data_IF_561612071834
#
_entry.id   IF_561612071834
#
_cell.length_a   1.000
_cell.length_b   1.000
_cell.length_c   1.000
_cell.angle_alpha   90.00
_cell.angle_beta   90.00
_cell.angle_gamma   90.00
#
_symmetry.space_group_name_H-M   'P 1'
#
loop_
_entity.id
_entity.type
_entity.pdbx_description
1 polymer ?
#
# COMPACT_ATOMS: atom_id res chain seq x y z
N UNK A 1 -33.41 75.69 32.55
CA UNK A 1 -32.86 74.25 32.45
C UNK A 1 -31.11 74.72 32.55
N UNK A 2 -30.71 72.98 33.38
CA UNK A 2 -29.02 73.05 33.63
C UNK A 2 -28.71 73.27 35.41
N UNK A 3 -28.99 72.34 36.08
CA UNK A 3 -28.50 72.37 37.23
C UNK A 3 -28.02 70.65 37.61
N UNK A 4 -28.72 69.75 36.84
CA UNK A 4 -28.68 68.65 37.24
C UNK A 4 -27.57 67.75 36.41
N UNK A 5 -26.85 68.85 35.51
CA UNK A 5 -25.60 67.82 34.56
C UNK A 5 -24.42 67.88 35.75
N UNK A 6 -24.22 69.08 36.31
CA UNK A 6 -22.82 69.36 37.33
C UNK A 6 -22.38 68.16 38.06
N UNK A 7 -23.96 68.24 38.88
CA UNK A 7 -23.86 66.79 39.77
C UNK A 7 -23.77 65.65 39.52
N UNK A 8 -23.90 65.37 38.72
CA UNK A 8 -23.96 64.14 37.68
C UNK A 8 -22.83 63.38 37.43
N UNK A 9 -22.06 64.49 36.76
CA UNK A 9 -20.51 64.02 36.53
C UNK A 9 -19.83 64.29 37.90
N UNK A 10 -19.73 64.81 38.60
CA UNK A 10 -18.66 64.39 39.82
C UNK A 10 -19.31 63.23 40.70
N UNK A 11 -20.52 62.99 40.93
CA UNK A 11 -20.55 61.64 41.50
C UNK A 11 -20.33 60.42 40.51
N UNK A 12 -20.55 60.62 38.99
CA UNK A 12 -19.91 59.67 38.30
C UNK A 12 -18.33 59.63 38.02
N UNK A 13 -17.62 60.27 38.55
CA UNK A 13 -15.95 60.65 38.90
C UNK A 13 -15.50 60.21 40.06
N UNK A 14 -16.45 60.05 40.92
CA UNK A 14 -16.36 59.26 42.87
C UNK A 14 -16.16 58.10 42.67
N UNK A 15 -17.36 57.53 41.40
CA UNK A 15 -17.79 56.38 41.54
C UNK A 15 -16.54 55.38 40.57
N UNK A 16 -16.05 56.04 39.49
CA UNK A 16 -15.21 55.68 38.67
C UNK A 16 -13.88 55.61 39.70
N UNK A 17 -13.52 56.23 40.18
CA UNK A 17 -12.57 56.53 41.37
C UNK A 17 -12.38 55.47 42.35
N UNK A 18 -13.54 55.28 43.30
CA UNK A 18 -14.04 53.75 43.84
C UNK A 18 -13.75 52.25 42.81
N UNK A 19 -14.22 52.65 41.80
CA UNK A 19 -13.87 51.77 40.66
C UNK A 19 -12.60 51.29 40.38
N UNK A 20 -11.62 52.30 39.69
CA UNK A 20 -10.34 52.55 39.68
C UNK A 20 -9.68 51.97 40.79
N UNK A 21 -9.96 52.65 42.08
CA UNK A 21 -9.10 51.91 43.53
C UNK A 21 -9.25 50.93 43.81
N UNK A 22 -10.73 50.10 43.78
CA UNK A 22 -10.81 48.57 43.87
C UNK A 22 -9.90 47.46 42.76
N UNK A 23 -10.15 48.31 41.48
CA UNK A 23 -9.48 47.20 40.48
C UNK A 23 -7.67 46.93 41.12
N UNK A 24 -7.45 48.47 41.32
CA UNK A 24 -5.72 48.38 41.70
C UNK A 24 -5.31 47.51 42.89
N UNK A 25 -6.46 47.62 43.69
CA UNK A 25 -5.98 46.83 44.84
C UNK A 25 -6.03 45.63 44.74
N UNK A 26 -6.69 45.13 43.99
CA UNK A 26 -7.00 43.70 43.24
C UNK A 26 -5.99 42.84 42.64
N UNK A 27 -5.55 44.21 41.58
CA UNK A 27 -4.43 43.72 40.90
C UNK A 27 -2.93 43.90 41.80
N UNK A 28 -2.85 44.70 42.68
CA UNK A 28 -1.62 44.66 43.75
C UNK A 28 -1.89 43.58 44.74
N UNK A 29 -2.82 43.10 45.28
CA UNK A 29 -2.79 41.80 45.82
C UNK A 29 -2.60 40.39 45.20
N UNK A 30 -2.90 40.06 43.99
CA UNK A 30 -2.70 39.02 42.85
C UNK A 30 -1.55 39.12 42.85
N UNK A 31 -0.56 40.50 42.31
CA UNK A 31 1.02 41.02 41.94
C UNK A 31 1.98 40.14 43.75
N UNK A 32 1.20 40.67 45.12
CA UNK A 32 1.76 40.36 46.31
C UNK A 32 1.64 38.66 46.57
N UNK A 33 0.62 38.16 45.92
CA UNK A 33 0.68 36.82 46.03
C UNK A 33 1.86 35.90 44.90
N UNK A 34 2.48 36.77 43.87
CA UNK A 34 3.30 35.94 42.85
C UNK A 34 4.64 35.50 43.12
N UNK A 35 5.17 35.98 44.31
CA UNK A 35 6.51 35.78 44.95
C UNK A 35 5.85 34.19 45.55
N UNK A 36 5.10 34.09 45.94
CA UNK A 36 4.56 32.78 46.97
C UNK A 36 4.13 31.57 45.72
N UNK A 37 3.59 31.80 44.95
CA UNK A 37 3.57 30.68 44.03
C UNK A 37 4.90 30.92 43.21
N UNK A 38 5.71 31.37 42.59
CA UNK A 38 7.08 31.24 42.21
C UNK A 38 7.94 30.07 43.43
N UNK A 39 7.77 30.96 44.47
CA UNK A 39 8.38 29.68 45.35
C UNK A 39 8.11 28.23 45.47
N UNK A 40 6.33 28.27 46.02
CA UNK A 40 6.19 26.95 45.58
C UNK A 40 6.36 26.01 44.43
N UNK A 41 6.65 26.81 42.92
CA UNK A 41 6.86 25.94 42.35
C UNK A 41 8.26 25.60 41.76
N UNK A 42 9.03 26.73 42.56
CA UNK A 42 10.59 26.56 42.69
C UNK A 42 11.16 25.17 43.29
N UNK A 43 10.47 25.07 44.88
CA UNK A 43 10.03 23.88 45.25
C UNK A 43 9.86 22.70 45.04
N UNK A 44 8.55 22.43 44.03
CA UNK A 44 8.17 21.94 43.11
C UNK A 44 8.60 20.98 42.09
N UNK A 45 9.73 21.99 41.50
CA UNK A 45 11.10 21.98 40.56
C UNK A 45 12.26 21.25 41.09
N UNK A 46 12.25 21.48 42.35
CA UNK A 46 13.49 20.82 43.19
C UNK A 46 13.06 19.28 43.36
N UNK A 47 11.78 19.02 43.90
CA UNK A 47 11.26 17.86 44.12
C UNK A 47 11.32 16.93 42.94
N UNK A 48 10.48 17.35 42.14
CA UNK A 48 10.36 16.26 40.48
C UNK A 48 12.25 16.45 39.88
N UNK A 49 12.81 17.05 40.19
CA UNK A 49 14.77 16.78 39.98
C UNK A 49 15.04 15.83 40.61
N UNK A 50 14.57 16.13 41.96
CA UNK A 50 15.34 14.77 42.84
C UNK A 50 14.51 13.59 42.74
N UNK A 51 13.30 13.60 42.02
CA UNK A 51 12.62 12.13 41.77
C UNK A 51 13.02 11.55 40.49
N UNK A 52 13.24 12.46 39.47
CA UNK A 52 13.74 11.94 38.18
C UNK A 52 15.04 11.55 38.24
N UNK A 53 16.09 12.03 38.95
CA UNK A 53 17.43 11.72 39.58
C UNK A 53 17.67 10.59 40.01
N UNK A 54 16.43 10.21 40.85
CA UNK A 54 16.53 9.09 41.72
C UNK A 54 16.09 7.70 40.88
N UNK A 55 14.78 7.89 40.03
CA UNK A 55 14.68 7.04 38.73
C UNK A 55 15.71 6.78 37.70
N UNK A 56 16.65 7.39 37.41
CA UNK A 56 17.66 7.61 36.59
C UNK A 56 18.52 7.25 37.11
N UNK A 57 18.77 6.79 38.16
CA UNK A 57 20.11 6.02 39.14
C UNK A 57 19.10 4.69 38.82
N UNK A 58 18.26 4.72 39.54
CA UNK A 58 17.32 2.98 39.51
C UNK A 58 17.36 2.65 38.31
N UNK A 59 17.17 2.77 37.28
CA UNK A 59 17.01 2.44 36.05
C UNK A 59 18.66 1.69 35.71
N UNK A 60 19.57 2.74 35.88
CA UNK A 60 20.86 2.56 36.11
C UNK A 60 21.65 1.31 36.60
N UNK A 61 20.90 1.29 38.02
CA UNK A 61 21.23 0.31 38.73
C UNK A 61 20.83 -1.53 38.47
N UNK A 62 19.17 -0.86 37.94
CA UNK A 62 19.15 -2.42 37.69
C UNK A 62 19.45 -2.84 35.94
N UNK A 63 19.97 -1.61 35.04
CA UNK A 63 20.01 -2.15 33.88
C UNK A 63 21.78 -2.00 34.25
N UNK A 64 22.37 -3.04 34.21
CA UNK A 64 23.83 -3.14 34.27
C UNK A 64 24.12 -3.26 33.10
N UNK A 65 25.07 -2.22 32.57
CA UNK A 65 26.25 -2.31 31.47
C UNK A 65 26.35 -3.70 30.60
N UNK A 66 27.10 -4.40 31.37
CA UNK A 66 27.18 -5.93 31.08
C UNK A 66 26.05 -6.62 30.58
N UNK A 67 25.15 -7.00 31.15
CA UNK A 67 23.68 -7.43 30.57
C UNK A 67 23.04 -6.27 28.92
N UNK A 68 23.01 -5.11 29.35
CA UNK A 68 23.03 -4.46 27.56
C UNK A 68 24.12 -5.05 26.51
N UNK A 69 25.04 -4.89 26.98
CA UNK A 69 26.48 -5.34 26.14
C UNK A 69 26.24 -6.93 25.98
N UNK A 70 25.65 -8.05 26.98
CA UNK A 70 25.73 -9.29 26.33
C UNK A 70 24.03 -9.18 25.00
N UNK A 71 22.87 -8.64 25.54
CA UNK A 71 21.72 -8.48 24.91
C UNK A 71 22.17 -8.08 23.69
N UNK A 72 22.90 -7.13 23.39
CA UNK A 72 23.96 -6.34 22.12
C UNK A 72 24.09 -7.04 21.20
N UNK A 73 25.21 -7.93 21.89
CA UNK A 73 26.14 -9.22 21.24
C UNK A 73 25.14 -10.41 20.42
N UNK A 74 24.13 -10.74 21.85
CA UNK A 74 23.37 -11.70 21.34
C UNK A 74 22.68 -11.19 20.28
N UNK A 75 22.02 -10.34 20.10
CA UNK A 75 20.94 -10.18 18.79
C UNK A 75 22.06 -9.34 17.61
N UNK A 76 23.35 -8.96 17.68
CA UNK A 76 24.23 -9.44 16.75
C UNK A 76 24.64 -10.20 15.89
N UNK A 77 25.00 -11.43 17.02
CA UNK A 77 24.99 -13.05 16.76
C UNK A 77 23.92 -13.35 15.48
N UNK A 78 22.58 -13.22 16.12
CA UNK A 78 21.63 -14.04 15.37
C UNK A 78 20.92 -13.11 14.46
N UNK A 79 21.68 -11.75 14.15
CA UNK A 79 21.66 -10.96 13.06
C UNK A 79 22.80 -11.41 11.91
N UNK A 80 24.07 -11.81 12.11
CA UNK A 80 24.87 -12.15 11.19
C UNK A 80 24.14 -13.38 10.82
N UNK A 81 23.77 -14.42 11.84
CA UNK A 81 22.91 -15.90 11.35
C UNK A 81 21.73 -15.75 11.09
N UNK A 82 21.25 -14.99 10.57
CA UNK A 82 19.75 -14.71 9.49
C UNK A 82 20.42 -14.81 8.45
N UNK A 83 21.55 -13.02 8.19
CA UNK A 83 21.99 -12.57 7.56
C UNK A 83 22.55 -13.91 5.97
N UNK A 84 23.44 -14.85 6.83
CA UNK A 84 23.82 -15.87 6.14
C UNK A 84 22.97 -17.22 5.88
N UNK A 85 22.01 -17.07 6.73
CA UNK A 85 20.82 -17.82 5.87
C UNK A 85 20.34 -17.50 5.25
N UNK A 86 19.61 -16.51 5.08
CA UNK A 86 18.67 -16.05 3.46
C UNK A 86 19.93 -15.76 2.59
N UNK A 87 21.46 -15.12 2.87
CA UNK A 87 22.23 -15.25 1.51
C UNK A 87 22.21 -16.23 1.04
N UNK A 88 22.14 -17.69 2.16
CA UNK A 88 22.43 -19.03 0.73
C UNK A 88 20.76 -19.53 0.76
N UNK A 89 19.83 -19.01 1.06
CA UNK A 89 18.30 -18.93 0.47
C UNK A 89 18.20 -18.67 -0.39
N UNK A 90 19.20 -17.14 -0.95
CA UNK A 90 19.31 -16.72 -2.42
C UNK A 90 20.20 -17.23 -3.04
N UNK A 91 21.07 -17.97 -2.71
CA UNK A 91 22.10 -18.44 -4.22
C UNK A 91 21.80 -20.02 -4.05
N UNK A 92 20.92 -20.47 -3.49
CA UNK A 92 19.89 -21.74 -3.39
C UNK A 92 18.79 -21.31 -4.88
N UNK A 93 18.10 -20.25 -4.54
CA UNK A 93 16.69 -20.30 -5.63
C UNK A 93 17.89 -19.64 -6.53
N UNK A 94 18.56 -19.02 -6.73
CA UNK A 94 19.59 -18.67 -8.31
C UNK A 94 19.71 -20.00 -9.16
N UNK A 95 20.29 -20.56 -8.21
CA UNK A 95 20.60 -21.93 -9.03
C UNK A 95 19.65 -22.89 -9.59
N UNK A 96 18.49 -22.95 -8.47
CA UNK A 96 17.36 -23.52 -9.11
C UNK A 96 17.23 -22.41 -10.80
N UNK A 97 17.08 -21.79 -10.38
CA UNK A 97 16.30 -20.65 -11.32
C UNK A 97 17.23 -21.00 -12.80
N UNK A 98 18.62 -20.77 -12.59
CA UNK A 98 19.42 -20.74 -13.53
C UNK A 98 19.29 -22.43 -13.81
N UNK A 99 18.94 -23.37 -13.09
CA UNK A 99 18.55 -24.72 -13.75
C UNK A 99 17.73 -25.13 -14.87
N UNK A 100 16.38 -24.58 -14.16
CA UNK A 100 15.50 -24.02 -15.16
C UNK A 100 15.32 -23.15 -16.30
N UNK A 101 16.09 -22.34 -16.37
CA UNK A 101 16.81 -21.38 -17.48
C UNK A 101 16.84 -22.53 -18.88
N UNK A 102 18.59 -22.97 -18.40
CA UNK A 102 19.03 -23.66 -18.77
C UNK A 102 18.31 -24.98 -19.72
N UNK A 103 17.18 -25.80 -18.85
CA UNK A 103 16.16 -26.56 -19.51
C UNK A 103 15.40 -26.28 -20.75
N UNK A 104 15.26 -25.11 -20.18
CA UNK A 104 13.99 -24.15 -21.25
C UNK A 104 14.54 -23.74 -22.30
N UNK A 105 15.86 -23.64 -22.01
CA UNK A 105 16.95 -23.00 -23.69
C UNK A 105 16.94 -23.96 -24.14
N UNK A 106 17.73 -25.09 -23.57
CA UNK A 106 17.73 -26.34 -24.31
C UNK A 106 16.35 -27.00 -25.12
N UNK A 107 15.19 -26.85 -24.29
CA UNK A 107 13.73 -27.45 -25.30
C UNK A 107 13.70 -26.32 -26.58
N UNK A 108 14.05 -25.19 -26.49
CA UNK A 108 13.43 -24.30 -27.24
C UNK A 108 14.22 -24.24 -28.45
N UNK A 109 15.54 -24.70 -28.06
CA UNK A 109 16.67 -25.03 -29.38
C UNK A 109 16.14 -26.20 -29.84
N UNK A 110 16.01 -27.12 -29.64
CA UNK A 110 14.96 -28.14 -29.99
C UNK A 110 13.90 -27.82 -31.30
N UNK A 111 13.15 -27.51 -30.43
CA UNK A 111 11.82 -26.66 -31.05
C UNK A 111 12.08 -25.87 -32.01
N UNK A 112 13.09 -25.41 -32.08
CA UNK A 112 13.56 -24.23 -33.13
C UNK A 112 13.98 -25.04 -34.30
N UNK A 113 14.40 -25.99 -34.11
CA UNK A 113 15.58 -27.22 -34.43
C UNK A 113 14.76 -27.90 -35.63
N UNK A 114 13.52 -28.30 -35.21
CA UNK A 114 12.09 -29.03 -35.59
C UNK A 114 11.35 -28.06 -36.31
N UNK A 115 11.07 -26.65 -36.19
CA UNK A 115 10.42 -25.76 -36.82
C UNK A 115 11.87 -25.94 -38.26
N UNK A 116 12.70 -25.41 -38.26
CA UNK A 116 13.76 -25.32 -39.41
C UNK A 116 13.75 -26.38 -40.65
N UNK A 117 13.87 -27.34 -39.89
CA UNK A 117 13.51 -28.78 -40.22
C UNK A 117 12.08 -29.19 -41.24
N UNK A 118 10.45 -28.78 -40.82
CA UNK A 118 9.59 -28.92 -40.98
C UNK A 118 9.24 -27.62 -42.73
N UNK A 119 9.90 -26.90 -42.12
CA UNK A 119 10.05 -25.47 -43.21
C UNK A 119 11.03 -25.48 -44.42
N UNK A 120 12.19 -26.59 -43.91
CA UNK A 120 13.19 -27.31 -45.05
C UNK A 120 12.00 -27.85 -46.14
N UNK A 121 11.42 -28.60 -45.33
CA UNK A 121 10.08 -29.90 -45.99
C UNK A 121 9.32 -29.34 -46.45
N UNK A 122 8.88 -28.66 -46.25
CA UNK A 122 7.96 -27.65 -46.66
C UNK A 122 8.16 -26.98 -47.87
N UNK A 123 9.19 -26.27 -47.83
CA UNK A 123 9.51 -25.59 -48.72
C UNK A 123 10.83 -26.76 -49.84
N UNK A 124 10.77 -27.92 -49.65
CA UNK A 124 10.78 -28.77 -50.72
C UNK A 124 9.84 -29.61 -51.42
N UNK A 125 8.77 -29.49 -50.62
CA UNK A 125 7.61 -30.03 -51.50
C UNK A 125 6.48 -28.93 -52.01
N UNK A 126 6.67 -27.63 -51.66
CA UNK A 126 6.28 -26.08 -52.73
C UNK A 126 7.00 -26.01 -54.13
N UNK A 127 8.37 -26.76 -53.59
CA UNK A 127 9.24 -26.64 -55.39
C UNK A 127 8.49 -27.37 -56.15
N UNK A 128 8.30 -29.10 -55.50
CA UNK A 128 7.62 -30.18 -56.39
C UNK A 128 6.23 -29.79 -56.93
N UNK A 129 5.86 -29.14 -55.73
CA UNK A 129 4.47 -29.03 -56.04
C UNK A 129 3.94 -27.77 -57.03
N UNK A 130 4.61 -26.85 -57.60
CA UNK A 130 5.09 -26.06 -58.16
C UNK A 130 4.97 -26.67 -60.10
N UNK A 131 5.29 -28.05 -60.25
CA UNK A 131 5.43 -28.55 -61.17
C UNK A 131 4.44 -29.50 -61.57
N UNK A 132 3.12 -29.36 -60.36
CA UNK A 132 2.25 -30.05 -60.97
C UNK A 132 0.84 -29.18 -60.06
N UNK A 133 0.02 -28.48 -60.82
CA UNK A 133 -1.08 -28.53 -60.99
C UNK A 133 -1.40 -26.93 -61.37
N UNK A 134 -1.92 -26.85 -62.46
CA UNK A 134 -2.91 -26.28 -62.80
C UNK A 134 -4.23 -27.14 -62.75
N UNK A 135 -5.12 -26.22 -62.28
CA UNK A 135 -6.89 -26.98 -62.38
C UNK A 135 -7.56 -26.80 -61.00
N UNK A 136 -8.41 -25.79 -61.00
CA UNK A 136 -9.91 -25.74 -60.41
C UNK A 136 -9.65 -25.98 -58.73
N UNK A 137 -10.98 -25.93 -57.83
CA UNK A 137 -12.35 -24.72 -58.20
C UNK A 137 -12.74 -24.60 -56.54
N UNK A 138 -13.11 -23.84 -56.19
CA UNK A 138 -14.06 -23.49 -54.71
C UNK A 138 -15.15 -24.46 -54.76
N UNK A 139 -15.88 -24.77 -53.85
CA UNK A 139 -17.00 -24.07 -53.17
C UNK A 139 -17.04 -23.78 -51.40
N UNK A 140 -17.38 -22.44 -51.40
CA UNK A 140 -18.09 -21.72 -50.10
C UNK A 140 -18.89 -22.13 -49.51
N UNK A 141 -18.83 -21.56 -47.81
CA UNK A 141 -19.46 -22.07 -46.80
C UNK A 141 -19.62 -20.35 -46.08
N UNK A 142 -20.99 -19.83 -45.95
CA UNK A 142 -20.76 -18.37 -44.64
C UNK A 142 -22.62 -17.99 -44.70
N UNK A 143 -22.60 -17.95 -43.20
CA UNK A 143 -24.22 -17.87 -42.84
C UNK A 143 -24.13 -18.11 -41.59
N UNK A 144 -22.98 -17.91 -40.62
CA UNK A 144 -23.36 -16.57 -39.64
C UNK A 144 -24.85 -16.73 -38.40
N UNK A 145 -24.14 -16.52 -37.14
CA UNK A 145 -24.59 -15.97 -36.00
C UNK A 145 -24.35 -16.33 -35.08
N UNK A 146 -22.86 -17.14 -34.51
CA UNK A 146 -22.70 -17.28 -33.54
C UNK A 146 -21.21 -16.25 -33.45
N UNK A 147 -20.79 -16.11 -34.01
CA UNK A 147 -19.13 -15.13 -34.22
C UNK A 147 -19.67 -13.58 -33.39
N UNK A 148 -20.83 -13.14 -33.54
CA UNK A 148 -20.80 -11.95 -32.50
C UNK A 148 -21.18 -11.94 -31.16
N UNK A 149 -21.52 -12.64 -30.35
CA UNK A 149 -21.13 -12.94 -29.27
C UNK A 149 -19.77 -12.81 -28.42
N UNK A 150 -18.92 -13.88 -29.74
CA UNK A 150 -17.30 -14.03 -28.90
C UNK A 150 -16.80 -12.57 -29.06
N UNK A 151 -17.16 -12.28 -30.59
CA UNK A 151 -16.03 -10.96 -30.75
C UNK A 151 -16.46 -9.44 -29.98
N UNK A 152 -17.58 -9.58 -29.20
CA UNK A 152 -18.33 -8.65 -28.11
C UNK A 152 -16.96 -8.71 -26.99
N UNK A 153 -17.58 -9.94 -26.47
CA UNK A 153 -16.79 -10.26 -24.46
C UNK A 153 -15.11 -10.28 -25.42
N UNK A 154 -14.61 -10.25 -26.60
CA UNK A 154 -12.96 -10.17 -26.93
C UNK A 154 -12.57 -8.80 -26.90
N UNK A 155 -13.78 -8.23 -27.36
CA UNK A 155 -13.21 -6.22 -27.54
C UNK A 155 -13.57 -5.82 -25.64
N UNK A 156 -14.47 -6.32 -25.33
CA UNK A 156 -14.24 -6.16 -23.65
C UNK A 156 -13.82 -5.82 -23.05
N UNK A 157 -13.24 -7.94 -22.96
CA UNK A 157 -11.82 -8.35 -22.41
C UNK A 157 -10.28 -7.14 -22.90
N UNK A 158 -10.24 -6.84 -24.46
CA UNK A 158 -9.32 -6.01 -24.93
C UNK A 158 -9.09 -4.74 -24.28
N UNK A 159 -10.85 -4.12 -23.80
CA UNK A 159 -11.11 -2.76 -23.52
C UNK A 159 -10.29 -2.78 -21.89
N UNK A 160 -11.16 -3.41 -21.54
CA UNK A 160 -10.49 -3.71 -20.00
C UNK A 160 -8.75 -4.16 -19.68
N UNK A 161 -8.23 -4.89 -20.41
CA UNK A 161 -6.84 -4.83 -20.75
C UNK A 161 -6.18 -3.31 -20.54
N UNK A 162 -6.79 -3.06 -21.48
CA UNK A 162 -5.86 -1.47 -22.29
C UNK A 162 -5.67 -0.65 -20.92
N UNK A 163 -7.44 -0.51 -20.36
CA UNK A 163 -7.97 0.51 -19.18
C UNK A 163 -7.10 -0.06 -18.17
N UNK A 164 -6.74 -1.33 -17.56
CA UNK A 164 -5.57 -2.10 -16.44
C UNK A 164 -4.56 -1.50 -16.89
N UNK A 165 -3.88 -1.47 -18.11
CA UNK A 165 -2.94 -1.56 -18.22
C UNK A 165 -2.18 0.08 -18.33
N UNK A 166 -3.05 1.03 -18.47
CA UNK A 166 -3.31 2.78 -18.37
C UNK A 166 -3.20 2.71 -16.77
N UNK A 167 -3.86 1.82 -15.96
CA UNK A 167 -4.16 2.17 -14.82
C UNK A 167 -2.67 1.86 -14.01
N UNK A 168 -2.02 0.67 -14.38
CA UNK A 168 -0.37 0.33 -13.61
C UNK A 168 0.53 1.11 -14.34
N UNK A 169 0.17 1.53 -15.58
CA UNK A 169 1.46 2.67 -15.97
C UNK A 169 1.51 3.96 -15.23
N UNK A 170 0.30 4.64 -15.19
CA UNK A 170 0.16 5.72 -14.37
C UNK A 170 0.36 5.31 -12.49
N UNK A 171 0.16 4.20 -11.76
CA UNK A 171 0.39 3.80 -10.84
C UNK A 171 1.86 3.54 -11.02
N UNK A 172 2.53 3.30 -11.58
CA UNK A 172 3.77 2.93 -11.51
C UNK A 172 4.52 4.57 -11.80
N UNK A 173 4.03 5.52 -12.52
CA UNK A 173 4.82 6.72 -12.36
C UNK A 173 4.16 7.49 -10.96
N UNK A 174 3.29 7.54 -10.68
CA UNK A 174 2.99 7.87 -9.03
C UNK A 174 3.94 7.48 -8.36
N UNK A 175 3.90 6.23 -8.06
CA UNK A 175 5.54 5.12 -7.34
C UNK A 175 6.65 5.55 -7.38
N UNK A 176 7.01 6.13 -8.64
CA UNK A 176 8.60 6.91 -8.98
C UNK A 176 8.67 7.96 -8.66
N UNK A 177 7.45 9.00 -7.99
CA UNK A 177 7.58 10.30 -7.12
C UNK A 177 8.15 9.59 -6.24
N UNK A 178 9.42 10.12 -5.65
CA UNK A 178 10.60 9.81 -4.40
C UNK A 178 9.64 9.96 -2.94
N UNK A 179 9.57 8.62 -2.56
CA UNK A 179 8.63 7.92 -1.72
C UNK A 179 8.75 8.74 -0.38
N UNK A 180 8.31 9.80 -0.27
CA UNK A 180 8.37 10.61 1.06
C UNK A 180 6.94 10.58 1.76
N UNK A 181 5.88 11.89 0.76
CA UNK A 181 4.81 11.86 0.81
C UNK A 181 4.36 12.23 -0.54
N UNK A 182 3.15 11.42 -1.26
CA UNK A 182 2.19 12.12 -1.99
C UNK A 182 1.39 12.88 -1.64
N UNK A 183 0.62 13.57 -2.61
CA UNK A 183 -0.46 15.03 -2.40
C UNK A 183 -1.68 14.32 -2.16
N UNK A 184 -3.00 14.91 -1.63
CA UNK A 184 -3.72 14.01 -1.79
C UNK A 184 -4.43 13.53 -2.81
N UNK A 185 -4.36 14.26 -3.95
CA UNK A 185 -4.98 14.41 -4.92
C UNK A 185 -4.29 12.96 -6.09
N UNK A 186 -3.37 12.63 -5.30
CA UNK A 186 -2.34 11.62 -6.24
C UNK A 186 -2.83 10.48 -5.49
N UNK A 187 -2.70 10.60 -3.84
CA UNK A 187 -2.96 9.52 -3.08
C UNK A 187 -4.70 9.58 -3.41
N UNK A 188 -5.74 9.77 -3.72
CA UNK A 188 -6.76 9.49 -4.06
C UNK A 188 -6.91 8.89 -5.86
N UNK A 189 -6.44 9.46 -6.56
CA UNK A 189 -5.64 8.65 -7.76
C UNK A 189 -5.47 7.72 -7.75
N UNK A 190 -4.47 7.20 -6.54
CA UNK A 190 -3.85 6.01 -6.56
C UNK A 190 -4.92 4.71 -5.77
N UNK A 191 -5.91 5.69 -4.90
CA UNK A 191 -6.86 4.54 -4.44
C UNK A 191 -7.67 3.94 -5.07
N UNK A 192 -8.31 5.12 -5.91
CA UNK A 192 -9.17 5.02 -7.26
C UNK A 192 -8.83 4.16 -8.67
N UNK A 193 -7.64 3.88 -8.90
CA UNK A 193 -6.96 2.74 -9.51
C UNK A 193 -6.91 1.97 -8.88
N UNK A 194 -6.62 1.43 -7.63
CA UNK A 194 -6.44 0.20 -6.70
C UNK A 194 -8.04 -0.26 -6.45
N UNK A 195 -8.58 0.64 -6.40
CA UNK A 195 -10.42 -0.08 -6.44
C UNK A 195 -11.11 -0.25 -7.93
N UNK A 196 -10.37 0.38 -8.76
CA UNK A 196 -10.70 -0.57 -9.99
C UNK A 196 -10.25 -1.55 -10.51
N UNK A 197 -8.81 -1.75 -9.91
CA UNK A 197 -8.17 -3.24 -9.99
C UNK A 197 -9.09 -4.23 -8.98
N UNK A 198 -9.47 -4.26 -8.16
CA UNK A 198 -10.20 -4.99 -7.23
C UNK A 198 -11.74 -5.00 -7.78
N UNK A 199 -12.22 -4.60 -8.43
CA UNK A 199 -13.63 -4.83 -9.11
C UNK A 199 -13.43 -5.44 -10.23
N UNK A 200 -12.13 -5.10 -11.64
CA UNK A 200 -11.62 -6.03 -12.41
C UNK A 200 -11.46 -7.13 -11.72
N UNK A 201 -10.44 -7.64 -11.15
CA UNK A 201 -10.71 -9.04 -10.66
C UNK A 201 -11.39 -9.33 -10.12
N UNK A 202 -12.67 -9.44 -9.08
CA UNK A 202 -13.45 -9.33 -8.79
C UNK A 202 -14.59 -9.81 -10.28
N UNK A 203 -14.71 -9.22 -11.23
CA UNK A 203 -15.44 -9.71 -12.55
C UNK A 203 -15.16 -10.57 -13.36
N UNK A 204 -13.57 -10.82 -13.16
CA UNK A 204 -12.95 -11.85 -13.84
C UNK A 204 -12.95 -13.11 -13.17
N UNK A 205 -12.99 -13.10 -11.73
CA UNK A 205 -13.25 -13.83 -11.29
C UNK A 205 -15.23 -15.18 -11.44
N UNK A 206 -15.68 -13.93 -11.03
CA UNK A 206 -17.22 -14.46 -11.75
C UNK A 206 -17.04 -15.03 -13.22
N UNK A 207 -16.72 -14.11 -14.14
CA UNK A 207 -16.20 -14.35 -15.16
C UNK A 207 -15.74 -16.09 -15.45
N UNK A 208 -14.79 -16.62 -14.91
CA UNK A 208 -14.09 -17.49 -14.43
C UNK A 208 -14.88 -18.99 -14.31
N UNK A 209 -16.11 -18.23 -13.35
CA UNK A 209 -16.91 -19.55 -12.69
C UNK A 209 -17.81 -19.43 -13.30
N UNK A 210 -18.30 -19.00 -14.47
CA UNK A 210 -19.73 -18.78 -15.15
C UNK A 210 -19.24 -19.86 -16.10
N UNK A 211 -18.06 -19.88 -16.87
CA UNK A 211 -17.09 -20.37 -17.97
C UNK A 211 -16.85 -21.99 -17.42
N UNK A 212 -16.24 -22.12 -15.92
CA UNK A 212 -16.61 -23.36 -15.55
C UNK A 212 -17.41 -24.05 -15.16
N UNK A 213 -18.52 -23.83 -15.51
CA UNK A 213 -20.16 -24.67 -14.93
C UNK A 213 -20.41 -25.22 -16.25
N UNK A 214 -19.65 -25.23 -17.63
CA UNK A 214 -20.28 -26.22 -18.53
C UNK A 214 -19.43 -27.62 -18.26
N UNK A 215 -18.53 -27.85 -17.73
CA UNK A 215 -17.46 -29.08 -17.68
C UNK A 215 -18.18 -29.73 -16.22
N UNK A 216 -19.16 -30.41 -16.57
CA UNK A 216 -19.31 -32.06 -16.01
C UNK A 216 -17.95 -32.47 -15.40
N UNK A 217 -17.05 -32.61 -14.26
CA UNK A 217 -16.96 -33.95 -13.58
C UNK A 217 -15.84 -33.49 -12.79
N UNK A 218 -16.30 -33.36 -11.38
CA UNK A 218 -15.59 -33.09 -10.30
C UNK A 218 -14.51 -32.10 -9.58
N UNK A 219 -15.40 -31.13 -8.88
CA UNK A 219 -14.73 -29.94 -8.41
C UNK A 219 -15.40 -29.69 -7.36
N UNK A 220 -15.62 -29.80 -6.36
CA UNK A 220 -15.83 -29.52 -4.81
C UNK A 220 -14.52 -28.36 -4.15
N UNK A 221 -13.29 -28.58 -4.94
CA UNK A 221 -12.25 -27.96 -4.36
C UNK A 221 -12.07 -26.64 -5.19
N UNK A 222 -13.14 -25.71 -5.83
CA UNK A 222 -12.74 -25.06 -7.02
C UNK A 222 -13.92 -24.12 -6.30
N UNK A 223 -15.19 -24.34 -6.57
CA UNK A 223 -15.77 -23.09 -5.37
C UNK A 223 -15.61 -22.67 -4.09
N UNK A 224 -14.71 -23.46 -3.20
CA UNK A 224 -13.98 -23.13 -1.78
C UNK A 224 -13.08 -21.72 -2.05
N UNK A 225 -12.43 -22.34 -3.32
CA UNK A 225 -11.36 -21.23 -3.79
C UNK A 225 -11.89 -19.91 -4.44
N UNK A 226 -13.05 -19.65 -5.23
CA UNK A 226 -13.48 -18.20 -5.78
C UNK A 226 -13.72 -17.61 -4.70
N UNK A 227 -14.78 -18.23 -3.50
CA UNK A 227 -15.71 -17.82 -2.57
C UNK A 227 -14.66 -17.40 -1.25
N UNK A 228 -13.45 -17.68 -1.08
CA UNK A 228 -12.40 -17.23 -0.37
C UNK A 228 -11.70 -16.10 -0.75
N UNK A 229 -11.37 -16.28 -2.36
CA UNK A 229 -10.96 -15.01 -3.87
C UNK A 229 -11.52 -13.67 -2.77
N UNK A 230 -13.12 -13.74 -2.91
CA UNK A 230 -14.04 -13.23 -3.25
C UNK A 230 -14.44 -12.20 -1.78
N UNK A 231 -14.11 -13.25 -0.43
CA UNK A 231 -13.57 -12.49 0.84
C UNK A 231 -12.78 -11.69 0.69
N UNK A 232 -11.46 -12.48 0.09
CA UNK A 232 -10.07 -11.69 0.33
C UNK A 232 -9.99 -10.29 -0.13
N UNK A 233 -11.21 -10.65 -1.67
CA UNK A 233 -10.79 -8.57 -2.48
C UNK A 233 -11.59 -8.23 -1.57
N UNK A 234 -12.59 -8.90 -0.92
CA UNK A 234 -13.85 -7.80 0.18
C UNK A 234 -12.90 -7.19 1.03
N UNK A 235 -12.55 -8.12 1.93
CA UNK A 235 -11.13 -7.56 2.63
C UNK A 235 -10.25 -6.30 2.22
N UNK A 236 -9.58 -6.97 1.30
CA UNK A 236 -8.76 -5.95 0.50
C UNK A 236 -8.95 -4.12 -0.01
N UNK A 237 -10.58 -4.77 -0.27
CA UNK A 237 -11.07 -2.98 -0.70
C UNK A 237 -11.36 -2.60 1.06
N UNK A 238 -12.21 -3.19 1.83
CA UNK A 238 -12.26 -2.43 3.24
C UNK A 238 -10.93 -2.19 3.86
N UNK A 239 -10.03 -2.60 3.36
CA UNK A 239 -9.06 -2.39 4.06
C UNK A 239 -7.85 -0.94 3.50
N UNK A 240 -8.50 -1.08 2.31
CA UNK A 240 -7.98 0.51 1.06
C UNK A 240 -8.69 1.50 1.80
N UNK A 241 -9.94 1.38 2.05
CA UNK A 241 -11.12 2.48 2.39
C UNK A 241 -10.56 3.17 3.65
N UNK A 242 -10.20 1.80 5.20
CA UNK A 242 -10.13 2.10 6.22
C UNK A 242 -8.84 2.34 7.04
N UNK A 243 -7.51 2.36 6.08
CA UNK A 243 -6.27 2.44 6.56
C UNK A 243 -6.29 3.81 6.29
N UNK A 244 -5.67 4.67 7.33
CA UNK A 244 -5.52 5.95 7.47
C UNK A 244 -3.94 6.15 6.40
N UNK A 245 -3.12 4.95 6.22
CA UNK A 245 -1.60 5.27 5.45
C UNK A 245 -1.53 3.83 4.78
N UNK A 246 -0.85 4.39 4.21
CA UNK A 246 -1.10 2.93 2.86
C UNK A 246 0.45 2.82 2.76
N UNK A 247 1.20 1.71 3.18
CA UNK A 247 2.50 1.31 2.35
C UNK A 247 2.76 1.05 1.87
N UNK A 248 3.39 0.94 0.59
CA UNK A 248 3.70 -0.22 -0.45
C UNK A 248 5.07 -0.17 -0.73
N UNK A 249 5.72 -1.84 -0.18
CA UNK A 249 7.29 -2.23 -0.13
C UNK A 249 7.51 -2.33 -1.36
N UNK A 250 8.51 -2.10 -1.70
CA UNK A 250 9.76 -2.34 -3.29
C UNK A 250 9.28 -3.55 -3.29
N UNK A 251 9.28 -4.28 -2.31
CA UNK A 251 9.39 -6.03 -2.41
C UNK A 251 7.70 -6.87 -2.72
N UNK A 252 7.05 -5.81 -3.10
CA UNK A 252 5.90 -6.69 -3.06
C UNK A 252 5.39 -7.62 -1.94
N UNK A 253 5.26 -7.28 -0.59
CA UNK A 253 4.42 -7.43 0.44
C UNK A 253 3.60 -6.41 0.85
N UNK A 254 2.66 -6.37 0.72
CA UNK A 254 1.82 -5.50 1.15
C UNK A 254 1.97 -5.39 2.86
N UNK A 255 2.26 -4.50 3.79
CA UNK A 255 1.87 -3.89 5.21
C UNK A 255 1.17 -3.09 5.30
N UNK A 256 0.17 -2.89 6.02
CA UNK A 256 -1.28 -2.68 6.93
C UNK A 256 -0.62 -2.49 8.12
N UNK A 257 -0.77 -1.11 8.38
CA UNK A 257 0.10 -0.09 9.60
C UNK A 257 -1.35 0.29 10.14
N UNK A 258 -2.02 -0.31 11.36
CA UNK A 258 -3.04 0.32 12.59
C UNK A 258 -2.17 0.85 13.52
N UNK A 259 -2.55 2.20 13.63
CA UNK A 259 -2.44 2.91 14.80
C UNK A 259 -3.48 2.79 15.92
N UNK A 260 -3.43 2.24 16.57
CA UNK A 260 -4.35 2.03 17.97
C UNK A 260 -4.38 3.57 18.51
#
# INVERSE_FOLDING_TARGET
>A
MEAVGAGASTLAFVLLALKSAKIINESLSSIKDAPRIVYELSKDLESLHSRSSRVYKGVLAYVKKEDLENARSRIRDKSTQINLYLSLLQAQSLLQVSSRIDTHATATASILDQILGEVSKLHTRLDQDVAVSEVEQLPTNAGDDSIDSAMVGRLGAIALCSELESSISRLSTLIDHDGLTLDADDAEQIIDDLRRFVVIAKERSIEKSRLSSNSTTYSTVREDNTKALGRDLKLIEGLILSAPIIAINQSGNFVIHYQL
#
